data_IF_633020596746
#
_entry.id   IF_633020596746
#
_cell.length_a   1.000
_cell.length_b   1.000
_cell.length_c   1.000
_cell.angle_alpha   90.00
_cell.angle_beta   90.00
_cell.angle_gamma   90.00
#
_symmetry.space_group_name_H-M   'P 1'
#
loop_
_entity.id
_entity.type
_entity.pdbx_description
1 polymer ?
#
# COMPACT_ATOMS: atom_id res chain seq x y z
N UNK A 1 13.44 7.81 -2.23
CA UNK A 1 12.29 8.09 -2.93
C UNK A 1 11.84 8.67 -3.99
N UNK A 2 11.11 8.34 -5.41
CA UNK A 2 10.74 9.59 -6.17
C UNK A 2 9.07 9.94 -6.21
N UNK A 3 8.74 10.86 -6.47
CA UNK A 3 7.65 11.98 -6.52
C UNK A 3 7.45 11.46 -7.89
N UNK A 4 5.99 11.02 -8.55
CA UNK A 4 5.25 11.03 -9.40
C UNK A 4 4.18 11.87 -9.42
N UNK A 5 3.29 12.22 -10.96
CA UNK A 5 2.30 12.77 -11.12
C UNK A 5 1.35 11.48 -11.34
N UNK A 6 0.01 11.39 -10.54
CA UNK A 6 -1.21 10.20 -10.88
C UNK A 6 -1.65 11.49 -12.51
N UNK A 7 -1.55 10.51 -13.91
CA UNK A 7 -2.25 10.58 -15.14
C UNK A 7 -3.21 10.42 -15.02
N UNK A 8 -4.32 9.17 -14.77
CA UNK A 8 -5.35 8.20 -14.89
C UNK A 8 -5.47 7.66 -13.57
N UNK A 9 -6.89 8.09 -13.11
CA UNK A 9 -7.32 7.31 -12.47
C UNK A 9 -8.20 5.88 -12.90
N UNK A 10 -7.36 4.65 -12.70
CA UNK A 10 -7.78 3.42 -13.61
C UNK A 10 -9.26 2.62 -12.65
N UNK A 11 -8.80 2.29 -10.84
CA UNK A 11 -9.89 2.23 -11.05
C UNK A 11 -9.70 1.58 -9.29
N UNK A 12 -11.23 2.12 -8.13
CA UNK A 12 -10.85 1.80 -6.63
C UNK A 12 -10.81 0.11 -6.54
N UNK A 13 -9.56 0.03 -5.96
CA UNK A 13 -9.69 -1.32 -5.13
C UNK A 13 -10.59 -1.18 -3.94
N UNK A 14 -11.62 -1.61 -3.80
CA UNK A 14 -12.70 -1.35 -2.60
C UNK A 14 -12.29 -2.34 -1.40
N UNK A 15 -11.03 -2.50 -0.88
CA UNK A 15 -10.55 -3.49 0.25
C UNK A 15 -10.58 -2.43 1.10
N UNK A 16 -11.02 -2.73 2.94
CA UNK A 16 -10.95 -2.04 3.73
C UNK A 16 -11.76 -0.92 3.62
N UNK A 17 -11.56 -0.14 4.64
CA UNK A 17 -12.06 1.37 5.04
C UNK A 17 -11.34 2.51 4.32
N UNK A 18 -9.51 2.07 3.62
CA UNK A 18 -8.98 3.03 3.31
C UNK A 18 -9.43 3.51 1.23
N UNK A 19 -10.24 2.23 1.13
CA UNK A 19 -10.49 2.70 -0.02
C UNK A 19 -9.06 3.16 -1.26
N UNK A 20 -8.11 2.24 -1.26
CA UNK A 20 -6.93 2.75 -2.46
C UNK A 20 -7.52 2.46 -3.75
N UNK A 21 -6.73 3.15 -4.76
CA UNK A 21 -7.08 3.37 -6.18
C UNK A 21 -5.90 3.20 -6.73
N UNK A 22 -6.01 2.07 -7.80
CA UNK A 22 -4.66 2.04 -9.25
C UNK A 22 -4.81 3.08 -9.81
N UNK A 23 -3.59 3.96 -10.00
CA UNK A 23 -3.08 5.26 -11.19
C UNK A 23 -2.33 4.82 -12.02
N UNK A 24 -2.08 5.24 -13.13
CA UNK A 24 -0.87 5.60 -14.27
C UNK A 24 -0.42 6.58 -13.89
N UNK A 25 1.06 6.51 -13.89
CA UNK A 25 1.83 7.79 -13.56
C UNK A 25 2.59 8.09 -14.78
N UNK A 26 2.82 9.63 -14.52
CA UNK A 26 3.78 10.23 -15.31
C UNK A 26 5.10 9.15 -16.13
N UNK A 27 5.58 8.16 -15.19
CA UNK A 27 6.59 7.69 -15.52
C UNK A 27 6.16 6.41 -16.38
N UNK A 28 5.14 6.46 -16.96
CA UNK A 28 4.82 4.86 -17.57
C UNK A 28 4.57 3.98 -16.75
N UNK A 29 4.36 4.03 -15.05
CA UNK A 29 4.19 3.05 -14.15
C UNK A 29 2.78 2.86 -13.94
N UNK A 30 2.16 2.03 -12.92
CA UNK A 30 1.02 2.30 -12.22
C UNK A 30 0.98 1.69 -10.86
N UNK A 31 0.52 2.45 -9.82
CA UNK A 31 0.97 2.39 -8.48
C UNK A 31 -0.76 2.28 -7.91
N UNK A 32 -0.48 1.57 -6.69
CA UNK A 32 -1.69 1.62 -5.71
C UNK A 32 -1.20 3.04 -4.78
N UNK A 33 -2.29 4.11 -5.57
CA UNK A 33 -2.17 4.83 -4.37
C UNK A 33 -3.26 5.00 -3.10
N UNK A 34 -2.83 5.53 -2.34
CA UNK A 34 -3.44 5.49 -0.80
C UNK A 34 -3.60 7.05 -0.25
N UNK A 35 -5.09 7.03 0.22
CA UNK A 35 -5.66 8.90 -0.07
C UNK A 35 -4.77 9.38 1.07
N UNK A 36 -4.51 10.20 1.30
CA UNK A 36 -4.18 10.96 2.52
C UNK A 36 -5.42 11.78 2.86
N UNK A 37 -6.33 12.23 2.11
CA UNK A 37 -7.84 11.80 3.21
C UNK A 37 -8.24 10.97 3.30
N UNK A 38 -8.05 9.59 3.40
CA UNK A 38 -8.76 8.53 4.11
C UNK A 38 -9.11 8.57 5.45
N UNK A 39 -10.11 7.73 5.77
CA UNK A 39 -10.36 7.92 7.55
C UNK A 39 -9.27 7.35 8.39
N UNK A 40 -8.17 6.51 8.01
CA UNK A 40 -7.07 6.28 8.93
C UNK A 40 -6.16 7.33 8.84
N UNK A 41 -6.49 8.74 8.25
CA UNK A 41 -5.37 9.72 7.86
C UNK A 41 -3.66 9.31 8.07
N UNK A 42 -3.55 10.67 8.29
CA UNK A 42 -1.63 11.07 7.22
C UNK A 42 -0.92 9.69 8.60
N UNK A 43 -1.22 9.75 9.13
CA UNK A 43 -0.16 9.03 10.28
C UNK A 43 -0.39 7.29 9.58
N UNK A 44 -1.20 6.72 8.89
CA UNK A 44 -1.16 5.72 8.64
C UNK A 44 -0.49 5.80 7.54
N UNK A 45 -0.50 6.74 6.76
CA UNK A 45 0.53 7.21 5.21
C UNK A 45 2.37 7.16 6.31
N UNK A 46 2.15 7.91 7.21
CA UNK A 46 3.48 7.92 7.48
C UNK A 46 4.02 6.25 8.38
N UNK A 47 3.11 5.54 8.98
CA UNK A 47 3.43 4.32 9.18
C UNK A 47 3.63 3.20 8.21
N UNK A 48 2.91 3.19 7.21
CA UNK A 48 3.33 2.80 5.62
C UNK A 48 4.53 3.51 5.42
N UNK A 49 5.41 4.28 5.27
CA UNK A 49 6.46 5.17 4.56
C UNK A 49 7.66 4.67 5.71
N UNK A 50 7.12 4.56 6.57
CA UNK A 50 8.52 4.61 7.39
C UNK A 50 8.54 2.68 7.93
N UNK A 51 7.74 2.20 8.11
CA UNK A 51 7.43 0.86 7.67
C UNK A 51 8.25 -0.06 6.93
N UNK A 52 7.83 0.57 5.79
CA UNK A 52 8.14 -0.40 4.72
C UNK A 52 9.40 0.66 3.89
N UNK A 53 9.93 1.37 4.21
CA UNK A 53 11.37 2.15 4.19
C UNK A 53 12.44 1.17 4.94
N UNK A 54 12.19 0.83 6.13
CA UNK A 54 12.24 -0.04 7.02
C UNK A 54 12.98 -1.29 6.37
N UNK A 55 11.75 -1.92 6.28
CA UNK A 55 11.09 -3.13 5.25
C UNK A 55 12.74 -3.50 3.98
N UNK A 56 12.28 -2.68 3.12
CA UNK A 56 13.33 -2.43 2.31
C UNK A 56 14.70 -2.12 2.91
N UNK A 57 15.53 -1.75 3.59
CA UNK A 57 16.50 -1.14 3.74
C UNK A 57 17.15 -2.77 4.46
N UNK A 58 16.29 -3.36 5.37
CA UNK A 58 16.82 -4.78 5.83
C UNK A 58 16.42 -5.82 5.05
N UNK A 59 16.19 -5.59 3.34
CA UNK A 59 16.02 -7.02 2.07
C UNK A 59 14.87 -7.17 2.69
N UNK A 60 13.91 -7.10 3.28
CA UNK A 60 12.52 -7.63 2.88
C UNK A 60 11.97 -6.93 1.30
N UNK A 61 11.00 -8.50 0.80
CA UNK A 61 10.60 -7.80 -0.51
C UNK A 61 9.14 -7.07 -0.50
N UNK A 62 8.99 -6.15 -0.68
CA UNK A 62 8.00 -4.81 -0.69
C UNK A 62 7.98 -4.57 -2.07
N UNK A 63 7.25 -4.34 -2.59
CA UNK A 63 6.81 -3.15 -3.91
C UNK A 63 7.51 -1.39 -3.54
N UNK A 64 7.79 -1.08 -4.33
CA UNK A 64 8.63 0.26 -4.32
C UNK A 64 7.60 1.41 -4.08
N UNK A 65 8.09 1.82 -2.56
CA UNK A 65 7.08 3.40 -2.19
C UNK A 65 7.98 4.80 -2.50
N UNK A 66 6.54 5.57 -3.34
CA UNK A 66 6.75 6.36 -4.01
C UNK A 66 5.85 7.35 -3.45
N UNK A 67 5.53 8.58 -3.76
CA UNK A 67 5.00 9.99 -3.76
C UNK A 67 4.75 10.16 -4.86
N UNK A 68 2.87 10.42 -4.83
CA UNK A 68 2.01 10.47 -5.62
C UNK A 68 1.44 11.77 -5.31
N UNK A 69 1.26 12.77 -6.75
CA UNK A 69 0.53 13.89 -6.43
C UNK A 69 -0.52 13.51 -7.51
N UNK A 70 -1.50 13.90 -6.33
CA UNK A 70 -3.30 13.68 -6.98
C UNK A 70 -3.88 15.22 -7.72
N UNK A 71 -4.43 14.82 -8.46
CA UNK A 71 -5.67 16.21 -8.91
C UNK A 71 -6.66 16.16 -8.89
N UNK A 72 -7.24 16.91 -8.03
CA UNK A 72 -8.49 16.71 -7.53
C UNK A 72 -9.72 16.62 -8.92
N UNK A 73 -9.40 16.86 -9.85
CA UNK A 73 -9.88 16.85 -10.82
C UNK A 73 -10.82 15.37 -11.20
N UNK A 74 -9.79 14.47 -10.98
CA UNK A 74 -9.71 12.96 -11.05
C UNK A 74 -11.63 12.38 -9.95
N UNK A 75 -11.74 13.07 -9.16
CA UNK A 75 -13.34 13.18 -8.56
C UNK A 75 -14.57 13.54 -9.32
N UNK A 76 -14.12 14.03 -10.92
CA UNK A 76 -15.38 14.51 -11.36
C UNK A 76 -15.64 13.06 -12.35
N UNK A 77 -14.74 12.09 -12.66
CA UNK A 77 -14.89 10.67 -13.74
C UNK A 77 -15.63 9.63 -12.51
N UNK A 78 -15.14 9.12 -11.36
CA UNK A 78 -15.53 8.90 -10.18
C UNK A 78 -17.01 8.44 -10.29
N UNK A 79 -17.33 7.19 -10.50
CA UNK A 79 -19.39 7.60 -10.39
C UNK A 79 -19.65 7.42 -9.04
N UNK A 80 -18.81 7.34 -7.97
CA UNK A 80 -19.24 6.51 -6.45
C UNK A 80 -18.97 8.46 -5.50
N UNK A 81 -19.59 8.84 -5.19
CA UNK A 81 -19.98 9.87 -4.32
C UNK A 81 -19.12 10.09 -3.62
N UNK A 82 -19.12 8.98 -2.41
CA UNK A 82 -17.95 8.93 -1.57
C UNK A 82 -16.57 9.36 -1.73
N UNK A 83 -15.83 8.02 -3.00
CA UNK A 83 -14.30 8.13 -3.51
C UNK A 83 -14.59 9.95 -3.90
N UNK A 84 -15.62 10.22 -4.65
CA UNK A 84 -15.35 11.59 -5.03
C UNK A 84 -14.60 12.76 -4.09
N UNK A 85 -15.46 12.34 -2.89
CA UNK A 85 -15.33 13.04 -1.83
C UNK A 85 -13.84 12.91 -1.45
N UNK A 86 -13.08 11.62 -1.51
CA UNK A 86 -11.53 11.18 -0.91
C UNK A 86 -10.76 11.63 -1.28
N UNK A 87 -11.22 11.79 -2.93
CA UNK A 87 -10.40 12.32 -4.21
C UNK A 87 -10.46 13.35 -3.81
N UNK A 88 -11.34 14.69 -3.40
CA UNK A 88 -11.29 15.87 -3.19
C UNK A 88 -10.22 16.30 -1.86
N UNK A 89 -10.46 15.28 -0.84
CA UNK A 89 -10.00 15.58 0.08
C UNK A 89 -8.60 15.23 -0.06
N UNK A 90 -8.29 14.57 -0.78
CA UNK A 90 -6.77 13.95 -1.46
C UNK A 90 -5.88 14.91 -2.22
N UNK A 91 -6.21 16.30 -2.20
CA UNK A 91 -5.26 16.71 -3.56
C UNK A 91 -4.09 16.99 -3.08
N UNK A 92 -3.19 17.07 -4.06
CA UNK A 92 -1.56 17.33 -3.79
C UNK A 92 -0.96 15.97 -3.42
N UNK A 93 -0.25 16.04 -2.56
CA UNK A 93 0.78 14.72 -2.12
C UNK A 93 0.31 13.81 -1.51
N UNK A 94 0.04 12.17 -2.11
CA UNK A 94 -0.24 11.39 -1.11
C UNK A 94 0.71 10.07 -1.31
N UNK A 95 0.48 9.28 -0.57
CA UNK A 95 1.51 8.23 -0.54
C UNK A 95 1.41 6.75 -1.55
N UNK A 96 1.72 6.26 -2.33
CA UNK A 96 1.84 4.79 -3.30
C UNK A 96 2.68 3.68 -3.17
N UNK A 97 2.09 2.73 -3.47
CA UNK A 97 2.82 1.81 -3.55
C UNK A 97 3.20 1.05 -5.00
N UNK A 98 4.25 0.54 -5.80
CA UNK A 98 4.12 -0.33 -7.17
C UNK A 98 3.09 -1.10 -7.33
N UNK A 99 2.49 -1.02 -8.58
CA UNK A 99 1.08 -1.97 -8.39
C UNK A 99 1.60 -3.37 -9.33
N UNK A 100 1.31 -4.28 -8.61
CA UNK A 100 2.14 -5.53 -9.05
C UNK A 100 1.21 -6.29 -10.06
N UNK A 101 1.41 -6.00 -11.16
CA UNK A 101 0.00 -7.19 -11.91
C UNK A 101 -0.16 -8.04 -12.14
N UNK A 102 -1.45 -8.56 -11.86
CA UNK A 102 -1.16 -10.16 -11.68
C UNK A 102 -0.88 -10.73 -10.62
N UNK A 103 -0.56 -10.17 -9.35
CA UNK A 103 -0.21 -10.46 -8.18
C UNK A 103 -1.63 -11.14 -7.31
N UNK A 104 -1.19 -12.30 -6.66
CA UNK A 104 -2.33 -12.96 -6.05
C UNK A 104 -2.05 -12.58 -4.28
N UNK A 105 -3.53 -13.06 -3.47
CA UNK A 105 -3.43 -12.81 -2.10
C UNK A 105 -2.17 -14.41 -2.01
N UNK A 106 -1.56 -14.29 -1.01
CA UNK A 106 -1.21 -15.33 -0.16
C UNK A 106 -1.33 -16.50 0.55
N UNK A 107 -1.59 -17.60 0.27
CA UNK A 107 -2.41 -18.71 0.63
C UNK A 107 -1.09 -19.60 1.75
N UNK A 108 -1.22 -19.43 2.84
CA UNK A 108 -0.65 -20.15 4.36
C UNK A 108 -0.51 -21.92 3.73
N UNK A 109 -1.64 -22.47 3.43
CA UNK A 109 -2.01 -23.87 3.46
C UNK A 109 -1.49 -24.14 1.88
N UNK A 110 -1.19 -23.22 0.87
CA UNK A 110 -1.20 -23.46 -0.23
C UNK A 110 0.58 -23.30 -1.07
N UNK A 111 0.79 -22.47 -0.22
CA UNK A 111 2.21 -21.28 -0.63
C UNK A 111 3.45 -21.59 0.30
N UNK A 112 4.42 -22.65 0.52
CA UNK A 112 5.25 -22.69 1.08
C UNK A 112 6.34 -21.58 0.95
N UNK A 113 6.63 -20.98 2.47
CA UNK A 113 7.52 -19.81 2.04
C UNK A 113 9.23 -20.28 2.59
N UNK A 114 10.00 -19.73 2.24
CA UNK A 114 11.10 -19.94 3.43
C UNK A 114 10.90 -19.72 4.79
N UNK A 115 12.03 -20.39 5.38
CA UNK A 115 11.93 -20.41 6.73
C UNK A 115 12.54 -19.39 7.11
N UNK A 116 13.72 -18.44 6.33
CA UNK A 116 14.46 -17.83 7.11
C UNK A 116 13.55 -16.58 6.68
N UNK A 117 12.78 -15.82 5.67
CA UNK A 117 12.11 -15.33 4.97
C UNK A 117 10.88 -15.03 6.34
N UNK A 118 10.46 -16.21 6.28
CA UNK A 118 9.12 -16.09 7.16
C UNK A 118 9.96 -15.38 8.58
N UNK A 119 10.54 -16.02 9.18
CA UNK A 119 11.33 -15.47 10.81
C UNK A 119 11.43 -14.04 10.35
N UNK A 120 12.23 -13.65 8.99
CA UNK A 120 12.26 -12.25 9.39
C UNK A 120 10.71 -11.16 9.40
N UNK A 121 10.17 -11.72 8.76
CA UNK A 121 8.66 -11.09 8.41
C UNK A 121 8.54 -11.05 9.78
N UNK A 122 8.33 -12.22 10.38
CA UNK A 122 7.91 -12.23 12.34
C UNK A 122 8.37 -11.22 12.98
N UNK A 123 9.93 -11.26 13.02
CA UNK A 123 10.87 -10.61 13.69
C UNK A 123 10.51 -8.67 13.18
N UNK A 124 10.58 -8.40 11.89
CA UNK A 124 10.20 -7.55 11.48
C UNK A 124 8.80 -6.93 11.81
N UNK A 125 7.65 -7.71 12.13
CA UNK A 125 6.34 -7.17 12.54
C UNK A 125 6.57 -6.92 14.18
N UNK A 126 7.84 -7.63 14.72
CA UNK A 126 7.12 -7.36 15.84
C UNK A 126 8.31 -5.88 16.47
N UNK A 127 9.03 -5.84 15.57
CA UNK A 127 10.12 -4.56 15.44
C UNK A 127 9.36 -3.29 15.37
N UNK A 128 7.89 -3.78 14.55
CA UNK A 128 7.35 -1.64 14.15
C UNK A 128 6.22 -2.13 14.85
N UNK A 129 5.98 -3.33 15.50
CA UNK A 129 4.48 -3.24 16.36
C UNK A 129 3.40 -3.50 15.37
N UNK A 130 3.40 -4.30 14.61
CA UNK A 130 2.42 -4.19 13.28
C UNK A 130 1.67 -4.96 14.16
N UNK A 131 0.47 -4.81 14.37
CA UNK A 131 -0.35 -5.52 14.77
C UNK A 131 -1.60 -6.47 13.33
N UNK A 132 -1.29 -6.08 12.64
CA UNK A 132 -2.63 -5.91 11.44
C UNK A 132 -2.33 -7.60 10.87
N UNK A 133 -0.91 -7.47 10.67
CA UNK A 133 -0.62 -9.00 9.69
C UNK A 133 -0.61 -9.97 10.63
N UNK A 134 -1.25 -10.82 10.48
CA UNK A 134 -2.15 -11.97 11.08
C UNK A 134 -2.15 -12.77 9.95
N UNK A 135 -2.21 -14.73 10.53
CA UNK A 135 -2.92 -15.70 9.82
C UNK A 135 -4.18 -16.05 9.36
N UNK A 136 -4.90 -14.47 9.97
CA UNK A 136 -6.09 -14.49 9.00
C UNK A 136 -6.37 -13.15 8.23
N UNK A 137 -5.09 -12.10 8.04
CA UNK A 137 -4.97 -11.20 7.35
C UNK A 137 -3.43 -11.35 7.04
N UNK A 138 -2.83 -12.10 6.09
CA UNK A 138 -1.63 -11.84 5.90
C UNK A 138 -0.80 -10.49 5.41
N UNK A 139 -1.72 -9.32 4.85
CA UNK A 139 -0.50 -8.40 4.08
C UNK A 139 -0.05 -8.98 3.45
N UNK A 140 0.24 -9.89 2.24
CA UNK A 140 0.88 -10.59 1.60
C UNK A 140 0.77 -11.20 0.44
N UNK A 141 1.18 -10.48 -0.78
CA UNK A 141 1.09 -11.17 -2.29
C UNK A 141 2.09 -11.77 -2.98
N UNK A 142 1.87 -12.70 -3.87
CA UNK A 142 2.82 -13.37 -4.27
C UNK A 142 3.06 -13.11 -6.04
N UNK A 143 3.90 -12.50 -6.52
CA UNK A 143 4.26 -11.81 -7.52
C UNK A 143 5.22 -12.49 -8.38
N UNK A 144 5.03 -13.13 -9.61
CA UNK A 144 6.06 -13.94 -10.21
C UNK A 144 7.21 -14.82 -9.28
N UNK A 145 6.30 -15.83 -8.36
CA UNK A 145 6.44 -16.49 -7.96
C UNK A 145 7.19 -16.26 -5.99
N UNK A 146 7.56 -14.75 -6.32
CA UNK A 146 8.17 -14.18 -4.43
C UNK A 146 6.92 -13.54 -4.17
N UNK A 147 6.97 -13.94 -2.83
CA UNK A 147 6.26 -12.93 -1.94
C UNK A 147 6.87 -11.76 -1.77
N UNK A 148 5.58 -10.58 -1.46
CA UNK A 148 5.81 -9.33 -1.14
C UNK A 148 5.05 -9.19 0.13
N UNK A 149 5.46 -8.18 0.91
CA UNK A 149 5.25 -7.24 1.69
C UNK A 149 3.75 -6.28 1.41
N UNK A 150 2.78 -6.26 1.43
CA UNK A 150 2.21 -4.99 1.81
C UNK A 150 1.53 -4.48 2.53
N UNK A 151 0.89 -3.33 2.96
CA UNK A 151 0.17 -2.85 3.79
C UNK A 151 0.66 -2.93 5.28
N UNK A 152 1.52 -1.81 5.31
CA UNK A 152 2.20 -1.39 6.84
C UNK A 152 1.66 -0.44 7.36
N UNK A 153 0.37 0.35 7.04
CA UNK A 153 0.15 1.59 7.65
C UNK A 153 -0.84 1.40 9.07
N UNK A 154 -0.81 -0.10 9.78
CA UNK A 154 -1.47 -0.48 10.80
C UNK A 154 0.15 -0.58 11.87
N UNK A 155 1.30 -0.77 11.05
CA UNK A 155 2.56 -0.13 12.09
C UNK A 155 2.42 0.76 12.65
N UNK A 156 3.57 0.82 13.79
CA UNK A 156 3.64 1.64 14.74
C UNK A 156 2.81 2.04 15.25
N UNK A 157 1.92 1.33 16.08
CA UNK A 157 -0.10 1.04 16.50
C UNK A 157 0.56 1.95 17.71
N UNK A 158 1.66 2.09 18.81
CA UNK A 158 1.60 3.13 19.48
C UNK A 158 1.13 4.61 18.59
N UNK A 159 1.44 5.28 18.42
CA UNK A 159 0.95 6.27 17.10
C UNK A 159 -0.30 6.49 16.99
N UNK A 160 -1.07 5.82 16.74
CA UNK A 160 -2.58 5.81 15.97
C UNK A 160 -3.72 6.34 16.98
#
# INVERSE_FOLDING_TARGET
>A
MRTVHALRYITPLREGGSLPAVVETDDDGMVVLKFRGAGQGPKALIAELIAGEMARSVGLPIPEIVFVELDREFARTEPDPEIQDLIRASEGLNLGSDYLPGAINYDPAAMPVDADLASRIVWFDALTSNVDRTARNPNLMVWHRQLYLIDHGAAMYFHH
#
